data_IF_976897308626
#
_entry.id   IF_976897308626
#
_cell.length_a   1.000
_cell.length_b   1.000
_cell.length_c   1.000
_cell.angle_alpha   90.00
_cell.angle_beta   90.00
_cell.angle_gamma   90.00
#
_symmetry.space_group_name_H-M   'P 1'
#
loop_
_entity.id
_entity.type
_entity.pdbx_description
1 polymer ?
#
# COMPACT_ATOMS: atom_id res chain seq x y z
N UNK A 1 2.24 -14.18 4.61
CA UNK A 1 2.66 -13.10 5.46
C UNK A 1 1.98 -12.01 5.68
N UNK A 2 1.09 -11.31 6.90
CA UNK A 2 0.07 -10.65 6.62
C UNK A 2 1.23 -9.25 7.27
N UNK A 3 1.21 -8.50 6.25
CA UNK A 3 1.78 -7.34 6.42
C UNK A 3 1.15 -5.83 6.39
N UNK A 4 0.73 -4.92 7.13
CA UNK A 4 0.22 -3.54 7.32
C UNK A 4 1.41 -2.20 6.42
N UNK A 5 0.42 -2.03 5.29
CA UNK A 5 0.37 -0.66 4.59
C UNK A 5 -0.70 0.60 5.44
N UNK A 6 0.24 1.63 5.92
CA UNK A 6 -0.49 2.59 6.54
C UNK A 6 -0.65 3.59 5.45
N UNK A 7 -1.79 4.18 5.15
CA UNK A 7 -2.11 5.13 4.20
C UNK A 7 -2.39 6.91 4.89
N UNK A 8 -1.70 7.88 4.74
CA UNK A 8 -1.77 9.14 5.83
C UNK A 8 -0.95 9.10 6.37
N UNK A 9 -1.64 10.27 7.43
CA UNK A 9 -0.87 10.51 8.87
C UNK A 9 -0.28 9.21 9.83
N UNK A 10 0.73 8.78 9.75
CA UNK A 10 0.85 7.51 10.14
C UNK A 10 2.01 7.99 11.99
N UNK A 11 2.13 8.90 12.10
CA UNK A 11 3.03 9.22 12.70
C UNK A 11 1.93 10.17 14.13
N UNK A 12 0.98 10.55 13.30
CA UNK A 12 -0.24 11.33 14.36
C UNK A 12 0.15 12.90 14.25
N UNK A 13 1.48 13.24 14.01
CA UNK A 13 1.79 15.18 14.59
C UNK A 13 1.34 15.66 13.17
N UNK A 14 0.96 15.37 11.77
CA UNK A 14 0.08 16.39 11.40
C UNK A 14 -1.40 16.54 11.25
N UNK A 15 -2.51 15.87 10.35
CA UNK A 15 -3.57 16.09 10.27
C UNK A 15 -4.39 14.62 10.79
N UNK A 16 -3.40 13.63 11.55
CA UNK A 16 -4.47 12.72 12.48
C UNK A 16 -4.99 12.15 11.74
N UNK A 17 -5.31 11.52 10.20
CA UNK A 17 -6.21 10.89 9.54
C UNK A 17 -4.68 9.97 8.95
N UNK A 18 -5.07 8.59 9.32
CA UNK A 18 -4.49 7.77 8.27
C UNK A 18 -5.43 6.23 8.20
N UNK A 19 -5.45 4.85 7.24
CA UNK A 19 -6.04 3.78 7.26
C UNK A 19 -4.62 3.22 6.78
N UNK A 20 -5.52 1.42 7.88
CA UNK A 20 -4.58 0.71 7.86
C UNK A 20 -5.10 -0.50 6.72
N UNK A 21 -4.10 -1.10 5.56
CA UNK A 21 -4.24 -1.74 4.69
C UNK A 21 -3.75 -3.13 5.35
N UNK A 22 -4.02 -3.91 4.98
CA UNK A 22 -3.49 -5.46 5.61
C UNK A 22 -3.49 -6.56 4.18
N UNK A 23 -1.95 -6.99 4.12
CA UNK A 23 -2.14 -7.46 2.22
C UNK A 23 -1.16 -8.84 2.95
N UNK A 24 -1.51 -9.99 2.78
CA UNK A 24 -1.16 -11.37 2.47
C UNK A 24 0.21 -11.44 1.58
N UNK A 25 1.15 -11.49 1.60
CA UNK A 25 1.96 -11.36 1.13
C UNK A 25 3.34 -12.50 1.01
N UNK A 26 3.88 -13.22 -0.34
CA UNK A 26 4.40 -14.72 -0.08
C UNK A 26 5.91 -14.06 0.33
N UNK A 27 6.22 -13.17 0.31
CA UNK A 27 7.74 -12.72 0.72
C UNK A 27 8.04 -11.64 1.64
N UNK A 28 9.08 -11.86 2.87
CA UNK A 28 9.45 -11.06 4.26
C UNK A 28 9.21 -9.16 3.50
N UNK A 29 8.91 -9.32 5.09
CA UNK A 29 8.79 -7.23 4.57
C UNK A 29 10.54 -6.54 4.59
N UNK A 30 11.52 -6.92 4.60
CA UNK A 30 12.51 -6.62 4.25
C UNK A 30 12.56 -6.35 3.16
N UNK A 31 12.27 -7.16 2.08
CA UNK A 31 12.15 -7.58 0.90
C UNK A 31 11.12 -6.12 0.26
N UNK A 32 10.09 -6.52 0.71
CA UNK A 32 9.00 -5.52 0.29
C UNK A 32 9.74 -4.08 0.15
N UNK A 33 9.77 -3.64 1.30
CA UNK A 33 10.18 -2.51 1.83
C UNK A 33 11.92 -1.96 1.01
N UNK A 34 12.67 -2.84 0.37
CA UNK A 34 13.60 -2.63 -0.52
C UNK A 34 13.13 -2.60 -2.06
N UNK A 35 12.06 -3.35 -2.07
CA UNK A 35 11.51 -3.32 -3.47
C UNK A 35 10.66 -1.96 -3.85
N UNK A 36 10.15 -1.11 -2.74
CA UNK A 36 9.96 -0.11 -2.73
C UNK A 36 10.22 0.93 -3.09
N UNK A 37 11.35 0.95 -2.11
CA UNK A 37 13.08 2.18 -2.70
C UNK A 37 13.51 1.48 -4.01
N UNK A 38 13.68 0.74 -4.43
CA UNK A 38 14.21 0.15 -6.20
C UNK A 38 13.22 0.85 -6.67
N UNK A 39 12.24 0.92 -7.02
CA UNK A 39 10.97 0.83 -7.97
C UNK A 39 11.01 2.62 -8.18
N UNK A 40 11.07 3.32 -6.66
CA UNK A 40 11.30 4.76 -6.67
C UNK A 40 12.89 4.84 -7.72
N UNK A 41 13.23 4.26 -7.49
CA UNK A 41 14.94 5.04 -8.48
C UNK A 41 14.92 4.72 -9.91
N UNK A 42 13.81 3.19 -9.93
CA UNK A 42 13.69 2.79 -11.35
C UNK A 42 12.54 3.90 -11.82
N UNK A 43 11.73 4.17 -11.50
CA UNK A 43 10.41 5.31 -12.13
C UNK A 43 10.91 6.51 -11.88
N UNK A 44 11.58 6.84 -11.13
CA UNK A 44 12.22 8.84 -10.66
C UNK A 44 10.26 9.19 -10.24
N UNK A 45 9.69 7.93 -9.17
CA UNK A 45 8.55 8.95 -8.23
C UNK A 45 8.24 8.01 -7.23
N UNK A 46 7.59 8.90 -5.93
CA UNK A 46 7.85 8.19 -4.82
C UNK A 46 6.21 8.58 -4.65
N UNK A 47 6.00 7.84 -3.47
CA UNK A 47 4.92 8.18 -2.60
C UNK A 47 4.86 9.01 -1.26
N UNK A 48 6.40 9.34 -1.20
CA UNK A 48 6.66 10.06 0.12
C UNK A 48 7.73 11.35 -0.14
N UNK A 49 7.44 12.54 0.68
CA UNK A 49 8.58 13.49 0.60
C UNK A 49 9.51 13.47 1.01
N UNK A 50 9.39 12.94 2.37
CA UNK A 50 10.86 12.94 3.36
C UNK A 50 11.98 12.18 2.90
N UNK A 51 13.11 12.84 2.85
CA UNK A 51 14.42 12.42 2.60
C UNK A 51 15.10 12.22 3.81
N UNK A 52 14.84 10.56 3.99
CA UNK A 52 15.35 9.67 4.91
C UNK A 52 16.68 9.06 4.12
N UNK A 53 17.72 9.11 5.23
CA UNK A 53 18.93 8.67 4.92
C UNK A 53 18.74 7.34 4.25
N UNK A 54 17.86 6.72 4.18
CA UNK A 54 17.36 5.28 3.64
C UNK A 54 16.55 5.13 3.03
N UNK A 55 15.80 6.39 2.24
CA UNK A 55 15.19 6.66 1.56
C UNK A 55 15.40 7.25 0.11
N UNK A 56 15.93 6.09 -1.38
CA UNK A 56 16.42 6.94 -2.12
C UNK A 56 15.65 7.95 -2.32
N UNK A 57 15.87 9.40 -2.74
CA UNK A 57 15.69 10.16 -3.51
C UNK A 57 17.14 10.48 -4.02
N UNK A 58 17.70 9.95 -5.28
CA UNK A 58 18.69 10.72 -6.05
C UNK A 58 18.43 12.35 -5.91
N UNK A 59 19.81 12.63 -5.85
CA UNK A 59 19.86 14.11 -5.28
C UNK A 59 19.41 15.17 -7.29
N UNK A 60 18.60 14.46 -8.30
CA UNK A 60 18.48 15.02 -8.82
C UNK A 60 16.55 15.66 -8.86
N UNK A 61 17.08 16.67 -9.17
CA UNK A 61 15.37 17.90 -9.21
C UNK A 61 14.29 17.30 -10.12
N UNK A 62 14.83 15.77 -10.55
CA UNK A 62 13.46 14.65 -11.53
C UNK A 62 12.75 13.71 -10.82
N UNK A 63 12.59 14.07 -9.55
CA UNK A 63 11.81 12.90 -8.69
C UNK A 63 10.06 13.34 -8.32
N UNK A 64 9.37 12.48 -8.63
CA UNK A 64 8.67 13.08 -8.82
C UNK A 64 7.36 12.94 -7.39
N UNK A 65 6.42 13.63 -6.66
CA UNK A 65 6.08 13.23 -5.71
C UNK A 65 4.69 12.90 -5.56
N UNK A 66 4.09 11.53 -5.73
CA UNK A 66 2.63 11.75 -5.55
C UNK A 66 1.84 10.99 -3.91
N UNK A 67 0.76 11.94 -4.26
CA UNK A 67 0.15 11.75 -2.64
C UNK A 67 0.57 12.62 -1.68
N UNK A 68 1.94 13.29 -1.63
CA UNK A 68 2.74 14.08 -0.57
C UNK A 68 1.60 14.94 0.00
N UNK A 69 1.41 15.73 -0.28
CA UNK A 69 0.70 17.23 -0.09
C UNK A 69 -0.84 17.17 0.18
N UNK A 70 -1.17 17.56 1.52
CA UNK A 70 -2.41 17.60 1.96
C UNK A 70 -3.28 18.38 1.03
N UNK A 71 -4.84 17.60 1.10
CA UNK A 71 -5.57 18.16 0.22
C UNK A 71 -5.66 17.82 -1.71
N UNK A 72 -4.27 17.35 -1.65
CA UNK A 72 -4.10 16.74 -3.31
C UNK A 72 -4.20 15.21 -3.49
N UNK A 73 -5.36 15.01 -3.50
CA UNK A 73 -5.47 13.69 -3.92
C UNK A 73 -5.45 13.16 -5.15
N UNK A 74 -5.01 13.80 -6.29
CA UNK A 74 -4.62 13.68 -7.51
C UNK A 74 -3.48 12.96 -8.05
N UNK A 75 -3.32 12.90 -9.09
CA UNK A 75 -1.67 12.09 -9.81
C UNK A 75 -1.93 13.20 -11.19
N UNK A 76 -0.85 13.84 -11.28
CA UNK A 76 -0.42 14.44 -12.53
C UNK A 76 -0.19 14.14 -13.80
N UNK A 77 -0.73 13.87 -14.86
CA UNK A 77 -0.30 13.44 -16.01
C UNK A 77 0.67 12.90 -16.55
N UNK A 78 1.61 13.80 -16.08
CA UNK A 78 3.18 13.16 -15.70
C UNK A 78 4.05 11.68 -15.25
N UNK A 79 3.21 11.67 -13.54
CA UNK A 79 3.39 11.05 -13.40
C UNK A 79 2.40 9.13 -13.21
N UNK A 80 0.89 9.84 -13.74
CA UNK A 80 0.27 8.63 -14.32
C UNK A 80 0.52 7.79 -15.39
N UNK A 81 1.11 8.66 -16.31
CA UNK A 81 2.12 8.02 -17.77
C UNK A 81 3.03 7.27 -17.22
N UNK A 82 3.73 7.70 -16.60
CA UNK A 82 5.05 6.71 -15.88
C UNK A 82 4.47 5.73 -15.00
N UNK A 83 3.76 5.61 -14.27
CA UNK A 83 3.24 4.74 -13.55
C UNK A 83 2.42 3.97 -14.43
N UNK A 84 1.47 4.41 -15.37
CA UNK A 84 0.50 3.36 -16.08
C UNK A 84 1.49 2.58 -17.06
N UNK A 85 2.43 3.14 -17.35
CA UNK A 85 3.44 2.58 -18.64
C UNK A 85 4.09 1.67 -17.73
N UNK A 86 4.31 1.43 -16.85
CA UNK A 86 4.88 0.50 -15.74
C UNK A 86 4.15 -0.64 -15.21
N UNK A 87 2.36 0.24 -15.50
CA UNK A 87 1.60 -1.21 -15.69
C UNK A 87 1.20 -1.44 -13.68
N UNK A 88 1.45 -0.40 -12.90
CA UNK A 88 0.57 0.59 -12.23
C UNK A 88 -0.77 0.23 -11.25
N UNK A 89 -1.53 0.65 -12.98
CA UNK A 89 -2.91 0.93 -13.00
C UNK A 89 -3.43 -0.78 -13.03
N UNK A 90 -3.25 -1.58 -12.87
CA UNK A 90 -3.35 -3.08 -13.30
C UNK A 90 -4.70 -3.46 -12.29
N UNK A 91 -5.97 -3.47 -12.62
CA UNK A 91 -6.81 -3.96 -11.94
C UNK A 91 -7.43 -2.61 -10.56
N UNK A 92 -6.83 -1.23 -11.17
CA UNK A 92 -6.96 -0.68 -10.22
C UNK A 92 -7.97 0.49 -11.19
N UNK A 93 -9.21 1.03 -10.36
CA UNK A 93 -10.29 2.27 -10.81
C UNK A 93 -9.74 3.49 -10.70
N UNK A 94 -9.88 3.76 -11.82
CA UNK A 94 -9.24 5.81 -11.67
C UNK A 94 -10.14 6.82 -12.81
N UNK A 95 -10.21 7.88 -12.32
CA UNK A 95 -10.84 8.92 -13.36
C UNK A 95 -9.81 10.08 -13.59
N UNK A 96 -10.28 10.09 -15.00
CA UNK A 96 -9.38 11.92 -15.25
C UNK A 96 -10.40 12.72 -15.43
N UNK A 97 -9.75 13.56 -14.74
CA UNK A 97 -10.40 15.57 -14.56
C UNK A 97 -9.50 16.28 -15.20
N UNK A 98 -9.35 16.93 -16.52
CA UNK A 98 -8.39 17.31 -17.10
C UNK A 98 -7.14 17.13 -17.25
N UNK A 99 -5.92 17.66 -16.73
CA UNK A 99 -4.65 16.52 -16.51
C UNK A 99 -4.68 16.07 -15.04
N UNK A 100 -5.67 15.88 -14.22
CA UNK A 100 -5.37 14.99 -12.62
C UNK A 100 -5.85 13.56 -13.06
N UNK A 101 -5.45 13.09 -12.33
CA UNK A 101 -6.02 11.61 -12.59
C UNK A 101 -6.34 11.03 -10.37
N UNK A 102 -7.69 10.56 -10.82
CA UNK A 102 -7.88 10.22 -8.95
C UNK A 102 -7.98 9.20 -9.07
N UNK A 103 -7.52 8.31 -8.56
CA UNK A 103 -8.15 7.07 -7.77
C UNK A 103 -8.79 6.59 -7.26
N UNK A 104 -10.27 6.13 -7.41
CA UNK A 104 -11.76 5.74 -7.09
C UNK A 104 -11.89 5.85 -5.39
N UNK A 105 -11.03 4.96 -4.46
CA UNK A 105 -11.14 4.36 -3.00
C UNK A 105 -9.48 4.37 -3.05
N UNK A 106 -9.69 4.87 -1.26
CA UNK A 106 -8.02 4.13 -0.39
C UNK A 106 -7.39 2.79 -0.96
N UNK A 107 -8.93 2.20 -1.06
CA UNK A 107 -7.84 0.54 -0.69
C UNK A 107 -7.32 0.19 -2.39
N UNK A 108 -7.85 0.79 -3.46
CA UNK A 108 -7.03 1.10 -4.89
C UNK A 108 -5.99 1.64 -4.85
N UNK A 109 -5.99 2.78 -4.43
CA UNK A 109 -4.58 3.74 -3.46
C UNK A 109 -3.42 2.57 -3.45
N UNK A 110 -4.01 2.43 -2.01
CA UNK A 110 -3.20 0.66 -1.34
C UNK A 110 -2.79 -0.13 -2.29
N UNK A 111 -3.64 -0.46 -3.36
CA UNK A 111 -2.80 -1.94 -4.47
C UNK A 111 -2.20 -0.82 -5.32
N UNK A 112 -2.28 0.13 -6.15
CA UNK A 112 -1.13 0.81 -6.59
C UNK A 112 -0.21 1.09 -5.94
N UNK A 113 0.13 1.31 -4.62
CA UNK A 113 1.56 1.18 -3.97
C UNK A 113 1.99 -0.40 -4.06
N UNK A 114 1.15 -0.97 -3.99
CA UNK A 114 1.58 -2.39 -3.82
C UNK A 114 1.62 -3.13 -5.56
N UNK A 115 1.26 -2.90 -6.34
CA UNK A 115 1.82 -2.36 -8.05
C UNK A 115 2.99 -2.16 -7.78
N UNK A 116 3.66 -0.81 -7.30
CA UNK A 116 4.49 -0.11 -7.62
C UNK A 116 5.56 -0.89 -7.02
N UNK A 117 5.54 -1.10 -5.82
CA UNK A 117 6.35 -2.31 -5.31
C UNK A 117 6.75 -3.47 -6.20
N UNK A 118 5.84 -4.34 -6.70
CA UNK A 118 5.90 -5.42 -7.39
C UNK A 118 6.82 -4.87 -8.75
N UNK A 119 7.10 -3.94 -9.26
CA UNK A 119 7.77 -3.09 -10.27
C UNK A 119 9.64 -4.14 -9.96
N UNK A 120 10.01 -4.04 -8.58
CA UNK A 120 11.04 -4.34 -8.44
C UNK A 120 11.46 -5.87 -7.41
N UNK A 121 10.18 -6.20 -7.57
CA UNK A 121 10.42 -8.14 -7.04
C UNK A 121 10.30 -9.10 -7.70
N UNK A 122 10.65 -9.90 -7.25
CA UNK A 122 10.66 -11.01 -8.00
C UNK A 122 9.37 -11.83 -8.42
N UNK A 123 9.61 -12.57 -10.17
CA UNK A 123 8.29 -12.46 -11.20
C UNK A 123 6.96 -13.16 -10.11
N UNK A 124 7.23 -14.15 -9.44
CA UNK A 124 6.93 -14.39 -8.47
C UNK A 124 6.33 -14.34 -7.42
N UNK A 125 6.20 -13.11 -7.29
CA UNK A 125 6.26 -12.27 -5.90
C UNK A 125 4.01 -11.66 -6.10
N UNK A 126 3.73 -12.14 -5.10
CA UNK A 126 1.77 -12.32 -4.97
C UNK A 126 2.02 -10.96 -3.76
N UNK A 127 0.52 -10.97 -3.89
CA UNK A 127 0.19 -10.11 -2.52
C UNK A 127 -1.67 -10.35 -2.58
N UNK A 128 -2.30 -10.14 -1.68
CA UNK A 128 -3.48 -10.29 -1.97
C UNK A 128 -4.17 -9.44 -0.77
N UNK A 129 -4.77 -8.23 -0.84
CA UNK A 129 -5.65 -7.49 0.61
C UNK A 129 -6.37 -8.25 1.07
N UNK A 130 -6.62 -8.20 1.99
CA UNK A 130 -7.02 -8.66 3.34
C UNK A 130 -8.04 -7.90 3.96
N UNK A 131 -9.20 -8.63 4.24
CA UNK A 131 -9.91 -7.31 5.50
C UNK A 131 -10.09 -8.53 6.32
N UNK A 132 -9.91 -7.39 7.60
CA UNK A 132 -9.27 -8.16 8.65
C UNK A 132 -10.23 -9.68 9.34
N UNK A 133 -10.98 -10.02 8.92
CA UNK A 133 -11.72 -11.41 9.09
C UNK A 133 -9.96 -12.29 9.02
N UNK A 134 -9.21 -12.38 9.88
CA UNK A 134 -8.47 -13.39 9.80
C UNK A 134 -9.16 -14.71 10.09
N UNK A 135 -9.47 -16.15 9.41
CA UNK A 135 -9.79 -16.96 9.73
C UNK A 135 -10.05 -17.66 11.45
N UNK A 136 -10.57 -17.30 11.82
CA UNK A 136 -10.38 -18.08 13.10
C UNK A 136 -9.99 -19.23 13.27
N UNK A 137 -9.11 -19.35 14.18
CA UNK A 137 -8.80 -21.25 14.75
C UNK A 137 -10.04 -21.89 15.08
N UNK A 138 -10.97 -21.34 15.84
CA UNK A 138 -12.46 -22.18 16.45
C UNK A 138 -13.38 -20.77 16.11
N UNK A 139 -14.51 -21.49 15.81
CA UNK A 139 -16.09 -20.55 16.33
C UNK A 139 -16.71 -19.84 15.12
N UNK A 140 -16.82 -18.81 14.93
CA UNK A 140 -17.39 -18.15 14.14
C UNK A 140 -18.56 -19.40 12.69
N UNK A 141 -18.91 -20.35 13.48
CA UNK A 141 -19.51 -20.86 11.88
C UNK A 141 -18.95 -21.62 11.29
N UNK A 142 -17.36 -21.20 11.04
CA UNK A 142 -16.59 -21.47 10.08
C UNK A 142 -16.57 -23.31 9.41
N UNK A 143 -17.27 -24.11 10.25
CA UNK A 143 -17.68 -25.36 9.82
C UNK A 143 -16.69 -26.72 10.04
N UNK A 144 -15.34 -26.50 10.23
CA UNK A 144 -14.66 -27.04 10.71
C UNK A 144 -13.96 -27.23 12.68
N UNK A 145 -14.39 -26.45 12.70
CA UNK A 145 -13.98 -26.43 14.57
C UNK A 145 -15.12 -25.24 15.03
N UNK A 146 -16.25 -25.91 15.29
CA UNK A 146 -17.50 -24.30 15.91
C UNK A 146 -17.24 -24.84 17.29
N UNK A 147 -16.31 -24.93 18.14
CA UNK A 147 -16.01 -24.89 19.39
C UNK A 147 -16.07 -23.85 20.40
N UNK A 148 -15.88 -23.95 22.05
CA UNK A 148 -15.45 -22.95 22.73
C UNK A 148 -14.42 -22.80 23.04
N UNK A 149 -13.46 -22.42 23.52
CA UNK A 149 -12.02 -22.54 24.32
C UNK A 149 -11.98 -21.41 25.48
N UNK A 150 -11.65 -22.29 26.87
CA UNK A 150 -11.50 -21.30 28.09
C UNK A 150 -12.19 -20.52 28.40
N UNK A 151 -13.74 -20.99 28.27
CA UNK A 151 -14.93 -20.49 28.42
C UNK A 151 -15.12 -20.05 30.57
N UNK A 152 -14.47 -20.72 30.65
CA UNK A 152 -14.55 -20.60 32.46
C UNK A 152 -13.41 -20.28 32.74
N UNK A 153 -12.04 -19.39 31.68
CA UNK A 153 -11.46 -18.22 32.27
C UNK A 153 -12.07 -16.78 32.52
N UNK A 154 -13.02 -16.39 31.97
CA UNK A 154 -13.62 -15.04 32.33
C UNK A 154 -14.79 -15.46 33.60
N UNK A 155 -14.53 -14.62 34.74
CA UNK A 155 -15.82 -14.33 35.14
C UNK A 155 -15.43 -12.91 35.50
N UNK A 156 -16.70 -12.89 36.06
CA UNK A 156 -17.57 -11.45 36.78
C UNK A 156 -16.64 -11.05 37.71
#
# INVERSE_FOLDING_TARGET
MVYKLVLGDWSKDGHKQSEDFLFDCNYDVHKIRQAYKDSCKKLGVAFHDEDYENCTKPSSDDYSNVWTDYETPYIDETDFEILNKAGCFKGIEYEKDRDRYYVNNLKDCAKLIMNFIALSMPEDFTYKLTESEIEPINGDWNGELNVQFGYGLFFD
#
